data_IF_457673179785
#
_entry.id   IF_457673179785
#
_cell.length_a   1.000
_cell.length_b   1.000
_cell.length_c   1.000
_cell.angle_alpha   90.00
_cell.angle_beta   90.00
_cell.angle_gamma   90.00
#
_symmetry.space_group_name_H-M   'P 1'
#
loop_
_entity.id
_entity.type
_entity.pdbx_description
1 polymer ?
#
# COMPACT_ATOMS: atom_id res chain seq x y z
N UNK A 1 18.11 2.10 24.98
CA UNK A 1 18.15 1.44 24.31
C UNK A 1 17.61 1.95 22.59
N UNK A 2 17.98 1.38 21.62
CA UNK A 2 17.70 1.65 20.64
C UNK A 2 16.05 1.18 20.14
N UNK A 3 15.47 2.59 18.98
CA UNK A 3 14.64 2.29 18.50
C UNK A 3 14.69 0.81 17.53
N UNK A 4 13.47 0.43 17.60
CA UNK A 4 13.53 -0.82 16.56
C UNK A 4 13.44 -0.23 15.36
N UNK A 5 14.35 -0.47 14.37
CA UNK A 5 14.48 -0.69 13.00
C UNK A 5 13.13 -0.66 12.06
N UNK A 6 12.43 -0.28 11.26
CA UNK A 6 11.45 -0.71 10.19
C UNK A 6 12.09 -2.31 9.61
N UNK A 7 11.01 -2.76 9.84
CA UNK A 7 11.48 -4.70 9.42
C UNK A 7 11.44 -4.00 7.61
N UNK A 8 12.50 -4.92 7.03
CA UNK A 8 12.89 -4.54 5.34
C UNK A 8 11.92 -5.12 5.16
N UNK A 9 11.00 -4.40 4.27
CA UNK A 9 10.35 -5.02 3.02
C UNK A 9 10.95 -5.79 2.00
N UNK A 10 10.19 -6.86 1.29
CA UNK A 10 10.46 -7.17 0.08
C UNK A 10 10.79 -5.63 -0.57
N UNK A 11 11.31 -5.85 -1.76
CA UNK A 11 11.17 -4.85 -2.79
C UNK A 11 12.01 -3.52 -1.94
N UNK A 12 11.46 -2.51 -3.38
CA UNK A 12 11.69 -0.82 -3.07
C UNK A 12 10.57 0.00 -2.02
N UNK A 13 11.09 1.22 -1.38
CA UNK A 13 10.12 1.74 -0.95
C UNK A 13 8.85 2.54 -1.60
N UNK A 14 7.83 2.16 -2.13
CA UNK A 14 6.81 3.31 -2.13
C UNK A 14 7.03 4.71 -1.91
N UNK A 15 7.39 5.01 -0.53
CA UNK A 15 7.16 6.77 -0.91
C UNK A 15 8.53 6.76 -1.33
N UNK A 16 9.45 6.44 -1.77
CA UNK A 16 10.61 6.54 -2.35
C UNK A 16 10.51 6.60 -4.01
N UNK A 17 9.91 5.52 -4.48
CA UNK A 17 10.38 5.61 -5.78
C UNK A 17 8.38 5.64 -6.25
N UNK A 18 7.19 6.40 -5.95
CA UNK A 18 5.90 6.63 -6.09
C UNK A 18 5.53 7.38 -4.90
N UNK A 19 6.22 8.82 -4.76
CA UNK A 19 5.52 9.55 -3.70
C UNK A 19 4.21 10.32 -4.52
N UNK A 20 3.83 10.03 -5.70
CA UNK A 20 2.68 10.59 -6.29
C UNK A 20 1.25 10.19 -5.87
N UNK A 21 1.58 8.73 -5.49
CA UNK A 21 0.31 7.88 -4.54
C UNK A 21 1.03 7.38 -3.03
N UNK A 22 2.01 7.64 -2.64
CA UNK A 22 2.44 7.21 -1.33
C UNK A 22 2.96 8.14 -0.61
N UNK A 23 2.38 8.72 0.60
CA UNK A 23 2.90 10.24 1.48
C UNK A 23 2.96 9.35 2.83
N UNK A 24 3.88 9.74 3.70
CA UNK A 24 4.21 9.80 5.33
C UNK A 24 2.82 10.42 5.99
N UNK A 25 1.79 9.86 6.81
CA UNK A 25 1.00 10.25 7.42
C UNK A 25 1.45 10.86 8.78
N UNK A 26 1.86 9.67 9.78
CA UNK A 26 2.30 9.55 11.13
C UNK A 26 3.87 8.16 10.58
N UNK A 27 4.41 8.37 11.87
CA UNK A 27 5.27 7.18 11.81
C UNK A 27 6.45 7.47 13.38
N UNK A 28 6.41 6.97 14.01
CA UNK A 28 7.02 5.94 14.92
C UNK A 28 7.68 5.20 15.03
N UNK A 29 8.16 4.65 15.81
CA UNK A 29 8.95 3.02 16.44
C UNK A 29 8.04 2.14 15.62
N UNK A 30 6.95 1.99 16.42
CA UNK A 30 6.38 1.09 16.03
C UNK A 30 5.16 1.12 15.07
N UNK A 31 5.11 1.89 14.19
CA UNK A 31 4.48 2.13 12.78
C UNK A 31 4.89 2.95 11.82
N UNK A 32 4.43 3.22 10.31
CA UNK A 32 4.49 4.06 9.64
C UNK A 32 3.02 4.10 9.06
N UNK A 33 2.42 4.84 8.59
CA UNK A 33 0.99 5.38 8.20
C UNK A 33 1.29 6.01 7.37
N UNK A 34 0.56 5.12 6.11
CA UNK A 34 1.00 6.22 4.40
C UNK A 34 -0.73 5.93 4.25
N UNK A 35 -0.86 7.32 3.45
CA UNK A 35 -1.99 7.31 2.90
C UNK A 35 -1.79 7.44 1.21
N UNK A 36 -3.05 6.64 0.85
CA UNK A 36 -2.28 6.21 -0.70
C UNK A 36 -3.78 6.69 -1.26
N UNK A 37 -2.98 7.24 -2.46
CA UNK A 37 -4.26 7.64 -3.14
C UNK A 37 -4.22 7.53 -4.48
N UNK A 38 -4.97 6.52 -5.77
CA UNK A 38 -4.85 6.15 -7.13
C UNK A 38 -6.28 7.46 -7.96
N UNK A 39 -5.74 7.69 -8.59
CA UNK A 39 -6.93 7.96 -9.77
C UNK A 39 -7.39 7.08 -10.35
N UNK A 40 -8.28 7.23 -11.37
CA UNK A 40 -8.94 6.22 -12.33
C UNK A 40 -7.79 5.99 -13.63
N UNK A 41 -7.85 4.76 -13.54
CA UNK A 41 -6.81 4.35 -13.93
C UNK A 41 -5.28 4.14 -14.05
N UNK A 42 -4.74 4.48 -12.71
CA UNK A 42 -3.16 5.07 -12.32
C UNK A 42 -2.62 3.82 -11.93
N UNK A 43 -1.55 4.02 -12.15
CA UNK A 43 -0.56 2.54 -12.16
C UNK A 43 0.63 3.05 -11.22
N UNK A 44 1.10 2.26 -10.31
CA UNK A 44 2.11 2.28 -9.76
C UNK A 44 3.31 1.99 -10.50
N UNK A 45 4.76 1.78 -9.24
CA UNK A 45 5.38 1.03 -10.13
C UNK A 45 5.71 -0.24 -9.14
N UNK A 46 6.46 -1.48 -9.56
CA UNK A 46 6.98 -2.67 -8.28
C UNK A 46 7.66 -2.05 -7.18
N UNK A 47 6.76 -2.15 -6.04
CA UNK A 47 7.41 -1.63 -4.71
C UNK A 47 6.52 -2.65 -3.27
N UNK A 48 7.43 -2.61 -2.48
CA UNK A 48 7.35 -3.24 -1.15
C UNK A 48 6.60 -2.48 0.15
N UNK A 49 5.78 -3.76 0.61
CA UNK A 49 5.46 -3.33 2.01
C UNK A 49 5.82 -4.77 2.84
N UNK A 50 6.26 -3.64 4.31
CA UNK A 50 5.90 -4.58 5.51
C UNK A 50 4.75 -5.11 5.89
N UNK A 51 4.03 -5.91 7.11
CA UNK A 51 3.03 -6.47 7.21
C UNK A 51 2.46 -5.03 7.69
N UNK A 52 0.71 -4.62 6.78
CA UNK A 52 -0.04 -3.60 7.11
C UNK A 52 -1.06 -3.64 7.18
N UNK A 53 -1.91 -2.81 8.34
CA UNK A 53 -3.39 -3.14 7.91
C UNK A 53 -3.48 -1.40 6.86
N UNK A 54 -4.87 -2.11 6.09
CA UNK A 54 -5.44 -0.81 5.24
C UNK A 54 -6.91 -0.77 5.57
N UNK A 55 -6.64 0.44 5.49
CA UNK A 55 -8.55 0.58 6.03
C UNK A 55 -8.73 1.59 4.86
N UNK A 56 -9.66 1.14 4.39
CA UNK A 56 -10.29 1.83 2.70
C UNK A 56 -11.38 2.95 2.93
N UNK A 57 -11.52 4.06 2.52
CA UNK A 57 -11.62 5.61 2.87
C UNK A 57 -12.76 5.86 1.66
N UNK A 58 -12.39 4.95 0.59
CA UNK A 58 -13.46 5.10 -0.64
C UNK A 58 -13.26 3.17 -0.70
N UNK A 59 -14.97 3.17 -2.16
CA UNK A 59 -14.34 1.92 -2.76
C UNK A 59 -13.52 2.11 -3.47
N UNK A 60 -12.72 0.57 -3.82
CA UNK A 60 -11.61 0.85 -4.46
C UNK A 60 -11.95 -0.95 -5.53
N UNK A 61 -10.93 -0.90 -6.93
CA UNK A 61 -10.79 -2.04 -7.53
C UNK A 61 -9.87 -1.79 -8.35
N UNK A 62 -8.83 -2.75 -7.86
CA UNK A 62 -7.50 -2.53 -7.93
C UNK A 62 -7.19 -4.44 -8.37
N UNK A 63 -5.96 -3.96 -9.34
CA UNK A 63 -5.29 -5.05 -9.89
C UNK A 63 -3.72 -5.17 -9.67
N UNK A 64 -3.35 -6.12 -8.58
CA UNK A 64 -2.00 -6.21 -8.07
C UNK A 64 -1.34 -6.87 -9.52
N UNK A 65 -0.08 -6.47 -9.82
CA UNK A 65 0.94 -7.60 -10.34
C UNK A 65 2.39 -7.99 -9.26
N UNK A 66 2.58 -9.12 -9.37
CA UNK A 66 3.26 -9.73 -8.54
C UNK A 66 4.80 -9.94 -9.49
N UNK A 67 6.10 -9.66 -9.01
CA UNK A 67 7.15 -10.49 -9.18
C UNK A 67 6.90 -11.92 -10.08
N UNK A 68 7.32 -11.51 -11.38
CA UNK A 68 7.18 -12.94 -12.56
C UNK A 68 5.89 -12.74 -13.03
N UNK A 69 4.99 -11.83 -12.77
CA UNK A 69 3.92 -11.36 -13.65
C UNK A 69 2.76 -11.74 -13.75
N UNK A 70 2.83 -12.65 -12.13
CA UNK A 70 1.01 -13.16 -12.04
C UNK A 70 0.42 -12.03 -11.44
N UNK A 71 -0.76 -12.13 -11.31
CA UNK A 71 -2.23 -10.89 -11.08
C UNK A 71 -3.04 -11.39 -10.53
N UNK A 72 -3.32 -10.60 -9.49
CA UNK A 72 -4.92 -10.60 -8.90
C UNK A 72 -5.56 -9.53 -8.57
N UNK A 73 -6.77 -9.58 -8.90
CA UNK A 73 -7.80 -8.45 -8.66
C UNK A 73 -8.82 -8.74 -7.59
N UNK A 74 -8.45 -7.23 -7.16
CA UNK A 74 -9.31 -6.83 -5.44
C UNK A 74 -10.27 -6.27 -5.54
N UNK A 75 -11.32 -6.04 -4.91
CA UNK A 75 -12.30 -5.29 -4.25
C UNK A 75 -12.73 -4.91 -3.39
N UNK A 76 -12.62 -3.62 -2.67
CA UNK A 76 -13.11 -2.88 -1.54
C UNK A 76 -14.30 -2.10 -1.35
N UNK A 77 -14.89 -2.19 -0.17
CA UNK A 77 -15.91 -0.55 -0.06
C UNK A 77 -15.32 -0.08 1.27
N UNK A 78 -15.88 1.12 0.91
CA UNK A 78 -15.51 2.11 1.77
C UNK A 78 -16.32 1.80 3.60
N UNK A 79 -14.85 2.21 4.26
CA UNK A 79 -14.98 1.39 5.71
C UNK A 79 -14.46 -0.44 5.67
N UNK A 80 -13.56 -0.75 4.54
CA UNK A 80 -13.36 -2.04 4.81
C UNK A 80 -11.81 -2.14 5.69
N UNK A 81 -12.09 -2.98 6.61
CA UNK A 81 -10.13 -3.01 7.30
C UNK A 81 -10.00 -4.82 6.68
N UNK A 82 -8.54 -4.36 6.35
CA UNK A 82 -7.64 -5.62 5.91
C UNK A 82 -6.37 -5.57 6.60
N UNK A 83 -6.12 -6.91 6.40
CA UNK A 83 -4.57 -7.17 7.50
C UNK A 83 -3.62 -7.92 5.14
N UNK A 84 -2.82 -7.54 5.53
CA UNK A 84 -2.13 -7.52 3.98
C UNK A 84 -0.55 -8.57 5.12
N UNK A 85 -0.14 -9.42 4.42
CA UNK A 85 1.56 -10.02 4.87
C UNK A 85 2.19 -9.02 4.07
N UNK A 86 3.69 -8.91 4.31
CA UNK A 86 4.91 -8.37 3.51
C UNK A 86 4.74 -9.21 2.16
N UNK A 87 4.50 -7.74 1.41
CA UNK A 87 4.27 -8.11 -0.01
C UNK A 87 5.51 -7.17 -0.91
N UNK A 88 5.97 -7.78 -2.08
CA UNK A 88 6.26 -6.99 -3.37
C UNK A 88 5.16 -7.00 -4.27
N UNK A 89 4.58 -6.02 -5.09
CA UNK A 89 3.28 -5.89 -5.71
C UNK A 89 3.86 -4.48 -6.64
N UNK A 90 3.04 -4.37 -7.81
CA UNK A 90 2.32 -3.34 -8.33
C UNK A 90 1.14 -2.89 -9.13
N UNK A 91 0.52 -2.09 -7.76
CA UNK A 91 -1.50 -1.86 -7.84
C UNK A 91 -1.72 -0.94 -9.08
N UNK A 92 -2.66 -1.44 -9.39
CA UNK A 92 -3.20 -0.38 -10.84
C UNK A 92 -5.01 -0.40 -10.47
N UNK A 93 -5.73 0.84 -10.17
CA UNK A 93 -6.50 1.06 -10.33
C UNK A 93 -7.63 1.11 -11.35
N UNK A 94 -8.11 -0.02 -11.03
CA UNK A 94 -9.12 -0.55 -12.41
C UNK A 94 -10.66 0.28 -12.61
N UNK A 95 -10.82 1.03 -11.65
CA UNK A 95 -12.21 1.91 -11.33
C UNK A 95 -11.65 3.11 -12.31
N UNK A 96 -13.39 3.58 -12.72
CA UNK A 96 -13.66 4.57 -13.09
C UNK A 96 -13.46 5.68 -12.06
N UNK A 97 -13.31 5.55 -10.52
CA UNK A 97 -13.24 6.90 -9.86
C UNK A 97 -11.95 6.49 -9.16
N UNK A 98 -11.43 7.77 -8.55
CA UNK A 98 -9.89 7.68 -7.78
C UNK A 98 -10.56 6.81 -6.26
N UNK A 99 -9.72 5.93 -5.80
CA UNK A 99 -9.66 6.11 -4.22
C UNK A 99 -8.60 5.96 -3.53
N UNK A 100 -8.70 5.77 -1.89
CA UNK A 100 -8.41 6.34 -1.07
C UNK A 100 -7.59 5.13 -0.01
N UNK A 101 -6.53 5.40 0.69
CA UNK A 101 -6.08 4.17 1.66
C UNK A 101 -5.90 4.57 2.27
N UNK A 102 -5.88 4.28 4.11
CA UNK A 102 -4.82 4.25 4.80
C UNK A 102 -4.30 3.14 5.20
N UNK A 103 -2.42 3.11 4.74
CA UNK A 103 -2.23 1.75 5.42
C UNK A 103 -1.05 1.88 6.67
N UNK A 104 -1.50 1.16 7.22
CA UNK A 104 -0.66 0.75 8.98
C UNK A 104 0.72 0.01 8.41
N UNK A 105 1.33 0.59 8.45
CA UNK A 105 2.73 -0.56 8.11
C UNK A 105 3.23 -0.51 9.69
N UNK A 106 3.46 -2.09 9.82
CA UNK A 106 4.02 -2.52 10.79
C UNK A 106 5.21 -2.36 11.02
N UNK A 107 5.94 -2.33 12.09
CA UNK A 107 7.69 -1.59 12.16
C UNK A 107 7.84 -3.14 13.07
N UNK A 108 7.18 -4.17 13.07
CA UNK A 108 7.42 -5.68 13.89
C UNK A 108 6.54 -6.35 13.25
#
# INVERSE_FOLDING_TARGET
>A
MATPARPTPPGKDPVKVDPKHYTVEFEDDRVRVLRIKYGPGEKSVMHGHPASIAVFLTEGHTRFTYPGGKTEDGTAKAGDVMYFDAVEHLPENLGGQAFEVIAVELKK
#
